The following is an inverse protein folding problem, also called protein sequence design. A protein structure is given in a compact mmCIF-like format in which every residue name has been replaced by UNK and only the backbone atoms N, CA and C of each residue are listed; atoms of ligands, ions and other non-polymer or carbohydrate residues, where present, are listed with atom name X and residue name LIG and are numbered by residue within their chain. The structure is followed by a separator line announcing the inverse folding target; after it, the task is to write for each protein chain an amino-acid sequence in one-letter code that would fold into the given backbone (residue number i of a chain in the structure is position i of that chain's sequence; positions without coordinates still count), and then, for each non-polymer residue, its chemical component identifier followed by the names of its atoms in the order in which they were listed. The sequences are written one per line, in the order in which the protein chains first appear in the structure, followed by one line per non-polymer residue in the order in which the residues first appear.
data_IF_563702180221
#
_entry.id   IF_563702180221
#
_cell.length_a   1.000
_cell.length_b   1.000
_cell.length_c   1.000
_cell.angle_alpha   90.00
_cell.angle_beta   90.00
_cell.angle_gamma   90.00
#
_symmetry.space_group_name_H-M   'P 1'
#
loop_
_entity.id
_entity.type
_entity.pdbx_description
1 polymer ?
#
# COMPACT_ATOMS: atom_id res chain seq x y z
N UNK A 1 3.00 -16.12 -6.46
CA UNK A 1 4.40 -15.82 -6.03
C UNK A 1 3.88 -14.27 -5.22
N UNK A 2 4.50 -14.17 -4.18
CA UNK A 2 4.20 -13.32 -3.22
C UNK A 2 5.10 -12.25 -2.64
N UNK A 3 5.83 -10.79 -3.20
CA UNK A 3 6.93 -10.23 -2.89
C UNK A 3 6.41 -8.75 -1.86
N UNK A 4 7.19 -9.07 -0.76
CA UNK A 4 7.23 -7.67 -0.38
C UNK A 4 8.25 -6.91 -0.34
N UNK A 5 7.71 -5.71 -0.41
CA UNK A 5 8.98 -4.19 -0.89
C UNK A 5 8.36 -3.15 0.78
N UNK A 6 9.64 -2.61 1.22
CA UNK A 6 9.69 -2.31 2.79
C UNK A 6 10.79 -1.16 2.10
N UNK A 7 10.57 -0.21 2.80
CA UNK A 7 11.82 0.75 3.27
C UNK A 7 10.82 2.15 3.76
N UNK A 8 11.49 3.42 4.16
CA UNK A 8 11.24 4.55 4.62
C UNK A 8 10.31 5.51 3.60
N UNK A 9 9.53 5.65 4.89
CA UNK A 9 8.44 7.44 3.80
C UNK A 9 9.16 7.77 2.45
N UNK A 10 8.60 8.14 1.15
CA UNK A 10 8.69 9.00 0.15
C UNK A 10 10.00 8.63 -0.48
N UNK A 11 10.77 7.25 0.07
CA UNK A 11 11.58 6.07 -1.22
C UNK A 11 11.07 5.60 -2.37
N UNK A 12 9.78 6.08 -2.89
CA UNK A 12 8.99 6.33 -4.06
C UNK A 12 9.17 3.99 -4.27
N UNK A 13 8.47 3.51 -3.06
CA UNK A 13 8.19 2.07 -3.15
C UNK A 13 6.94 1.35 -3.74
N UNK A 14 6.04 2.59 -3.55
CA UNK A 14 4.49 1.92 -4.54
C UNK A 14 4.73 2.34 -5.85
N UNK A 15 5.62 3.44 -6.08
CA UNK A 15 5.63 3.89 -7.39
C UNK A 15 6.48 2.46 -8.55
N UNK A 16 7.96 1.93 -7.57
CA UNK A 16 8.73 0.68 -8.25
C UNK A 16 7.19 -0.49 -8.02
N UNK A 17 7.04 -0.57 -7.02
CA UNK A 17 6.20 -2.21 -6.70
C UNK A 17 5.56 -2.32 -7.87
N UNK A 18 4.66 -1.18 -8.15
CA UNK A 18 3.25 -1.19 -9.15
C UNK A 18 4.06 -1.39 -10.57
N UNK A 19 4.94 -0.68 -10.87
CA UNK A 19 5.79 -0.90 -12.15
C UNK A 19 5.80 -2.62 -12.41
N UNK A 20 7.21 -3.01 -11.29
CA UNK A 20 7.14 -4.18 -10.86
C UNK A 20 6.00 -5.18 -11.20
N UNK A 21 4.51 -5.21 -10.54
CA UNK A 21 3.86 -5.53 -10.58
C UNK A 21 3.28 -5.90 -12.22
N UNK A 22 3.17 -4.42 -12.80
CA UNK A 22 2.69 -4.44 -14.58
C UNK A 22 3.76 -5.53 -14.90
N UNK A 23 4.85 -5.40 -14.78
CA UNK A 23 5.61 -5.98 -15.58
C UNK A 23 5.93 -7.84 -15.54
N UNK A 24 5.20 -8.24 -13.88
CA UNK A 24 5.25 -9.48 -13.74
C UNK A 24 4.03 -9.74 -13.65
N UNK A 25 2.76 -9.26 -14.36
CA UNK A 25 1.27 -9.48 -14.36
C UNK A 25 0.66 -10.16 -13.17
N UNK A 26 1.18 -9.51 -12.08
CA UNK A 26 0.64 -9.73 -10.67
C UNK A 26 0.09 -8.78 -10.13
N UNK A 27 -1.01 -9.18 -9.09
CA UNK A 27 -1.82 -7.46 -8.53
C UNK A 27 -0.72 -6.90 -7.66
N UNK A 28 -0.73 -5.59 -7.53
CA UNK A 28 -0.36 -4.79 -6.68
C UNK A 28 -1.24 -4.16 -5.52
N UNK A 29 -0.76 -4.36 -4.30
CA UNK A 29 -1.63 -4.08 -2.93
C UNK A 29 -0.41 -3.37 -2.02
N UNK A 30 -1.33 -1.83 -1.52
CA UNK A 30 -0.78 -1.04 -1.32
C UNK A 30 -1.19 -1.29 0.50
N UNK A 31 -0.78 -1.68 1.41
CA UNK A 31 -1.21 -1.80 2.59
C UNK A 31 -0.99 -0.40 3.13
N UNK A 32 -0.01 0.73 2.78
CA UNK A 32 -0.35 1.95 3.57
C UNK A 32 -1.73 3.06 2.93
N UNK A 33 -2.15 2.55 1.96
CA UNK A 33 -3.59 2.77 1.76
C UNK A 33 -4.61 2.42 2.07
N UNK A 34 -4.49 0.77 2.51
CA UNK A 34 -5.68 0.54 3.42
C UNK A 34 -5.21 0.92 5.09
N UNK A 35 -4.18 1.08 5.93
CA UNK A 35 -3.91 1.53 6.76
C UNK A 35 -4.97 2.63 6.85
N UNK A 36 -4.64 3.66 5.70
CA UNK A 36 -4.86 5.27 5.74
C UNK A 36 -6.42 5.17 5.57
N UNK A 37 -7.07 4.26 5.20
CA UNK A 37 -8.23 4.04 4.60
C UNK A 37 -9.25 3.64 6.17
N UNK A 38 -8.54 2.84 6.47
CA UNK A 38 -9.33 2.26 7.93
C UNK A 38 -8.94 3.24 9.26
N UNK A 39 -8.08 4.16 9.18
CA UNK A 39 -8.05 5.48 10.23
C UNK A 39 -8.87 6.61 9.74
N UNK A 40 -9.29 6.82 8.63
CA UNK A 40 -10.22 7.25 8.09
C UNK A 40 -11.66 7.03 8.24
N UNK A 41 -11.64 6.18 8.30
CA UNK A 41 -12.77 4.98 8.65
C UNK A 41 -13.33 5.34 10.13
N UNK A 42 -12.56 4.95 11.00
CA UNK A 42 -12.35 5.06 12.65
C UNK A 42 -12.58 6.60 13.08
N UNK A 43 -11.94 7.76 12.29
CA UNK A 43 -12.28 8.87 12.40
C UNK A 43 -13.79 9.55 12.07
N UNK A 44 -13.97 9.13 10.86
CA UNK A 44 -15.32 9.44 10.63
C UNK A 44 -16.67 8.63 11.32
N UNK A 45 -16.63 7.44 12.23
CA UNK A 45 -17.32 6.46 12.51
C UNK A 45 -17.29 6.86 14.40
N UNK A 46 -16.49 7.82 14.76
CA UNK A 46 -15.91 7.97 16.30
C UNK A 46 -15.71 6.75 16.87
N UNK A 47 -15.44 6.08 16.32
CA UNK A 47 -14.69 4.32 16.55
C UNK A 47 -13.28 5.10 17.25
N UNK A 48 -13.07 5.12 18.79
CA UNK A 48 -12.04 5.14 19.23
C UNK A 48 -11.33 4.09 19.98
#
# INVERSE_FOLDING_TARGET
MIIAVDGPAGSGKSTVSKEVAKRLGILFLDSGALYRTCAYIGLKHEIS
#
